data_IF_074246339391
#
_entry.id   IF_074246339391
#
_cell.length_a   1.000
_cell.length_b   1.000
_cell.length_c   1.000
_cell.angle_alpha   90.00
_cell.angle_beta   90.00
_cell.angle_gamma   90.00
#
_symmetry.space_group_name_H-M   'P 1'
#
loop_
_entity.id
_entity.type
_entity.pdbx_description
1 polymer ?
#
# COMPACT_ATOMS: atom_id res chain seq x y z
N UNK A 1 -63.72 57.50 -14.72
CA UNK A 1 -64.78 56.97 -15.50
C UNK A 1 -65.04 55.82 -15.74
N UNK A 2 -65.89 54.93 -15.51
CA UNK A 2 -65.84 53.23 -15.38
C UNK A 2 -65.99 52.99 -16.73
N UNK A 3 -65.46 51.86 -17.01
CA UNK A 3 -65.77 50.57 -17.71
C UNK A 3 -65.49 49.38 -17.79
N UNK A 4 -66.66 48.63 -16.78
CA UNK A 4 -66.05 47.16 -16.72
C UNK A 4 -66.13 46.39 -18.13
N UNK A 5 -65.66 45.60 -18.08
CA UNK A 5 -65.48 44.50 -19.38
C UNK A 5 -65.52 42.82 -18.80
N UNK A 6 -66.65 42.49 -19.14
CA UNK A 6 -67.02 40.75 -18.22
C UNK A 6 -66.00 39.77 -19.07
N UNK A 7 -65.48 39.11 -17.49
CA UNK A 7 -64.75 37.77 -17.92
C UNK A 7 -65.71 36.66 -18.21
N UNK A 8 -65.23 35.94 -19.26
CA UNK A 8 -66.11 34.62 -19.87
C UNK A 8 -65.28 33.72 -19.56
N UNK A 9 -65.57 32.75 -18.68
CA UNK A 9 -65.27 31.39 -18.13
C UNK A 9 -65.48 30.13 -19.47
N UNK A 10 -64.47 29.96 -19.87
CA UNK A 10 -64.73 28.80 -20.58
C UNK A 10 -64.18 27.80 -19.72
N UNK A 11 -64.89 26.66 -19.39
CA UNK A 11 -64.41 25.59 -18.79
C UNK A 11 -64.04 24.15 -19.84
N UNK A 12 -62.60 24.33 -19.69
CA UNK A 12 -61.71 23.24 -20.77
C UNK A 12 -61.59 21.93 -19.56
N UNK A 13 -61.94 20.69 -20.55
CA UNK A 13 -62.10 19.45 -19.54
C UNK A 13 -60.80 19.04 -20.30
N UNK A 14 -59.68 18.89 -19.11
CA UNK A 14 -58.40 18.45 -18.86
C UNK A 14 -58.11 16.99 -18.44
N UNK A 15 -57.84 16.43 -19.86
CA UNK A 15 -58.31 14.74 -20.04
C UNK A 15 -56.60 14.21 -19.49
N UNK A 16 -56.38 13.52 -18.07
CA UNK A 16 -55.20 13.03 -17.77
C UNK A 16 -54.66 11.47 -18.81
N UNK A 17 -54.09 11.98 -19.60
CA UNK A 17 -52.86 11.00 -20.14
C UNK A 17 -52.28 10.16 -18.85
N UNK A 18 -52.50 8.93 -18.72
CA UNK A 18 -51.40 8.68 -17.90
C UNK A 18 -50.78 7.65 -18.55
N UNK A 19 -49.24 8.04 -18.44
CA UNK A 19 -48.32 7.37 -19.29
C UNK A 19 -47.58 6.17 -18.45
N UNK A 20 -47.84 5.07 -18.77
CA UNK A 20 -47.40 3.85 -18.13
C UNK A 20 -45.73 3.93 -18.27
N UNK A 21 -44.82 4.56 -18.18
CA UNK A 21 -43.91 3.45 -18.69
C UNK A 21 -42.89 2.82 -17.76
N UNK A 22 -43.26 1.93 -18.47
CA UNK A 22 -42.34 0.59 -17.63
C UNK A 22 -40.57 1.06 -18.40
N UNK A 23 -40.13 1.18 -17.06
CA UNK A 23 -38.96 1.43 -16.74
C UNK A 23 -38.47 -0.13 -16.48
N UNK A 24 -37.65 -0.85 -17.71
CA UNK A 24 -37.05 -1.82 -17.90
C UNK A 24 -35.45 -1.10 -17.50
N UNK A 25 -35.25 -1.34 -16.62
CA UNK A 25 -33.59 -1.33 -15.49
C UNK A 25 -32.94 -1.82 -16.51
N UNK A 26 -31.55 -1.57 -17.36
CA UNK A 26 -30.65 -1.91 -18.19
C UNK A 26 -29.77 -3.45 -17.40
N UNK A 27 -30.14 -4.45 -17.36
CA UNK A 27 -29.52 -5.78 -16.93
C UNK A 27 -28.03 -5.57 -17.10
N UNK A 28 -27.35 -4.94 -16.03
CA UNK A 28 -25.67 -4.81 -15.98
C UNK A 28 -25.64 -6.41 -16.68
N UNK A 29 -24.50 -6.67 -17.60
CA UNK A 29 -24.02 -8.11 -17.74
C UNK A 29 -22.66 -7.70 -17.39
N UNK A 30 -22.77 -8.80 -15.92
CA UNK A 30 -21.70 -8.92 -15.31
C UNK A 30 -20.31 -10.10 -16.53
N UNK A 31 -19.59 -9.05 -16.86
CA UNK A 31 -18.49 -9.55 -17.71
C UNK A 31 -17.71 -10.56 -17.45
N UNK A 32 -16.91 -11.51 -17.87
CA UNK A 32 -16.40 -12.69 -17.14
C UNK A 32 -15.62 -12.15 -15.99
N UNK A 33 -15.68 -12.45 -15.14
CA UNK A 33 -15.08 -12.76 -13.69
C UNK A 33 -13.42 -12.54 -13.96
N UNK A 34 -13.01 -11.42 -14.48
CA UNK A 34 -11.23 -11.84 -14.51
C UNK A 34 -11.20 -12.59 -13.09
N UNK A 35 -9.83 -13.91 -13.83
CA UNK A 35 -10.06 -14.60 -12.51
C UNK A 35 -8.89 -13.72 -11.51
N UNK A 36 -9.95 -14.04 -9.77
CA UNK A 36 -9.43 -13.35 -8.63
C UNK A 36 -7.74 -13.45 -8.60
N UNK A 37 -7.24 -12.39 -8.83
CA UNK A 37 -5.94 -12.09 -8.44
C UNK A 37 -5.84 -12.69 -7.52
N UNK A 38 -4.52 -13.59 -6.57
CA UNK A 38 -4.58 -14.07 -5.38
C UNK A 38 -4.14 -12.85 -4.95
N UNK A 39 -5.38 -12.45 -4.33
CA UNK A 39 -5.02 -11.63 -3.21
C UNK A 39 -4.35 -11.61 -1.71
N UNK A 40 -3.23 -11.55 -2.02
CA UNK A 40 -2.67 -11.72 -0.64
C UNK A 40 -3.39 -10.25 0.17
N UNK A 41 -3.33 -11.81 1.53
CA UNK A 41 -3.61 -10.76 2.56
C UNK A 41 -3.09 -10.45 3.28
N UNK A 42 -3.16 -9.19 4.02
CA UNK A 42 -2.42 -8.20 4.11
C UNK A 42 -2.97 -7.61 5.87
N UNK A 43 -2.47 -6.84 6.51
CA UNK A 43 -3.16 -6.13 7.88
C UNK A 43 -2.89 -4.77 7.99
N UNK A 44 -2.02 -4.57 6.49
CA UNK A 44 -1.53 -3.28 5.94
C UNK A 44 -2.24 -2.81 4.64
N UNK A 45 -2.93 -1.66 4.93
CA UNK A 45 -3.67 -1.25 3.94
C UNK A 45 -2.75 -0.80 2.73
N UNK A 46 -3.16 -0.41 1.49
CA UNK A 46 -2.80 0.22 0.60
C UNK A 46 -2.02 1.97 0.91
N UNK A 47 -3.00 2.29 1.21
CA UNK A 47 -2.28 3.92 2.36
C UNK A 47 -1.51 3.46 3.43
N UNK A 48 -1.79 2.71 4.15
CA UNK A 48 -0.47 2.64 4.77
C UNK A 48 0.66 1.99 4.23
N UNK A 49 1.10 1.54 3.22
CA UNK A 49 1.42 0.72 2.00
C UNK A 49 2.80 2.36 1.76
N UNK A 50 1.93 2.78 1.36
CA UNK A 50 2.12 4.48 0.76
C UNK A 50 3.03 5.34 1.74
N UNK A 51 2.01 5.48 2.87
CA UNK A 51 2.84 5.63 4.16
C UNK A 51 4.17 5.45 4.51
N UNK A 52 4.50 3.93 4.96
CA UNK A 52 5.40 3.38 5.38
C UNK A 52 6.19 3.90 4.56
N UNK A 53 6.46 3.62 3.22
CA UNK A 53 7.64 4.09 2.34
C UNK A 53 8.06 5.37 1.98
N UNK A 54 6.64 6.37 1.98
CA UNK A 54 7.58 7.97 2.36
C UNK A 54 7.92 7.76 3.66
N UNK A 55 7.53 7.36 4.65
CA UNK A 55 8.36 7.84 5.51
C UNK A 55 9.78 7.03 6.08
N UNK A 56 9.59 6.08 5.23
CA UNK A 56 11.15 5.02 5.44
C UNK A 56 12.13 5.78 4.50
N UNK A 57 11.81 6.12 3.64
CA UNK A 57 12.76 7.45 2.73
C UNK A 57 12.73 8.77 3.25
N UNK A 58 12.46 9.33 3.87
CA UNK A 58 12.23 10.07 4.88
C UNK A 58 13.33 10.09 6.04
N UNK A 59 13.24 8.61 6.73
CA UNK A 59 14.57 8.38 7.49
C UNK A 59 15.83 8.46 6.77
N UNK A 60 16.32 8.80 5.39
CA UNK A 60 17.40 8.05 5.04
C UNK A 60 18.61 9.19 5.61
N UNK A 61 19.92 8.38 5.67
CA UNK A 61 20.74 9.27 6.44
C UNK A 61 20.62 9.41 8.15
N UNK A 62 19.96 8.49 8.66
CA UNK A 62 19.77 8.49 10.07
C UNK A 62 20.96 7.48 10.70
N UNK A 63 22.35 7.41 10.89
CA UNK A 63 23.13 6.78 11.39
C UNK A 63 22.62 5.25 11.55
N UNK A 64 23.19 4.10 11.08
CA UNK A 64 23.02 3.14 11.67
C UNK A 64 23.86 2.35 13.20
N UNK A 65 22.90 2.07 13.91
CA UNK A 65 23.44 1.90 15.31
C UNK A 65 22.85 0.07 15.69
N UNK A 66 24.43 -0.98 15.83
CA UNK A 66 23.33 -2.10 16.21
C UNK A 66 23.02 -1.87 17.43
N UNK A 67 21.42 -2.73 17.36
CA UNK A 67 20.44 -2.49 18.65
C UNK A 67 19.58 -1.29 18.52
N UNK A 68 19.91 -0.20 17.67
CA UNK A 68 19.06 0.98 17.19
C UNK A 68 17.87 1.20 16.82
N UNK A 69 16.55 1.51 17.08
CA UNK A 69 15.25 0.93 16.65
C UNK A 69 14.56 2.77 16.79
N UNK A 70 15.45 3.87 16.98
CA UNK A 70 14.98 5.36 16.81
C UNK A 70 15.35 6.40 15.83
N UNK A 71 15.21 7.69 15.26
CA UNK A 71 16.07 7.97 14.88
C UNK A 71 16.82 8.76 15.88
N UNK A 72 16.58 9.18 16.68
CA UNK A 72 17.84 10.16 17.83
C UNK A 72 18.82 9.11 18.01
N UNK A 73 18.74 7.80 17.98
CA UNK A 73 19.62 6.79 18.78
C UNK A 73 20.26 6.06 17.46
N UNK A 74 19.72 5.92 16.09
CA UNK A 74 19.94 5.28 14.92
C UNK A 74 19.24 4.01 14.79
N UNK A 75 19.20 3.11 13.62
CA UNK A 75 19.16 2.07 13.58
C UNK A 75 19.67 0.85 13.44
N UNK A 76 19.13 -0.25 13.49
CA UNK A 76 19.76 -1.52 12.51
C UNK A 76 18.50 -1.70 11.81
N UNK A 77 19.11 -2.81 10.98
CA UNK A 77 17.73 -3.19 9.79
C UNK A 77 16.37 -3.54 9.98
N UNK A 78 16.64 -4.35 11.30
CA UNK A 78 14.89 -4.90 11.89
C UNK A 78 14.55 -3.60 12.91
N UNK A 79 15.00 -2.70 13.55
CA UNK A 79 15.20 -1.90 14.44
C UNK A 79 14.32 -0.48 13.17
N UNK A 80 15.07 -0.32 12.18
CA UNK A 80 14.43 0.37 10.85
C UNK A 80 13.05 -0.29 10.37
N UNK A 81 12.65 -1.65 10.48
CA UNK A 81 11.51 -1.83 10.04
C UNK A 81 10.50 -1.74 10.84
N UNK A 82 11.20 -2.17 12.16
CA UNK A 82 10.01 -2.14 13.46
C UNK A 82 9.58 -0.98 13.67
N UNK A 83 10.17 0.39 13.92
CA UNK A 83 10.19 1.77 13.67
C UNK A 83 9.09 2.17 12.80
N UNK A 84 9.07 1.93 11.64
CA UNK A 84 8.21 2.42 10.76
C UNK A 84 7.14 1.69 10.62
N UNK A 85 6.78 0.53 10.48
CA UNK A 85 5.59 -0.02 10.83
C UNK A 85 4.65 -0.01 11.77
N UNK A 86 5.45 0.10 12.87
CA UNK A 86 4.70 0.60 14.23
C UNK A 86 4.14 2.15 14.37
N UNK A 87 4.84 2.83 13.39
CA UNK A 87 4.45 4.72 13.40
C UNK A 87 3.77 4.78 12.46
N UNK A 88 3.48 3.78 11.62
CA UNK A 88 2.48 4.22 10.07
C UNK A 88 1.54 3.23 10.15
N UNK A 89 1.45 2.43 10.59
CA UNK A 89 0.27 0.93 10.92
C UNK A 89 -0.16 0.38 12.10
N UNK A 90 0.71 1.02 13.05
CA UNK A 90 0.18 0.40 14.27
C UNK A 90 0.74 -1.15 14.49
N UNK A 91 1.77 -1.86 13.72
CA UNK A 91 1.87 -3.27 13.11
C UNK A 91 3.25 -3.36 13.70
N UNK A 92 3.08 -4.26 15.08
CA UNK A 92 4.35 -4.68 15.88
C UNK A 92 5.20 -5.51 14.60
N UNK A 93 6.69 -5.17 14.27
CA UNK A 93 7.71 -6.07 13.29
C UNK A 93 8.60 -6.71 14.47
N UNK A 94 8.76 -8.30 13.84
CA UNK A 94 9.55 -8.49 14.97
C UNK A 94 11.14 -8.01 14.82
N UNK A 95 12.08 -7.98 16.06
CA UNK A 95 13.37 -7.04 16.33
C UNK A 95 14.47 -8.42 15.50
N UNK A 96 14.31 -9.30 14.57
CA UNK A 96 15.29 -10.15 13.95
C UNK A 96 14.89 -10.75 12.51
N UNK A 97 16.23 -10.23 11.91
CA UNK A 97 16.17 -10.46 10.22
C UNK A 97 15.43 -12.24 10.37
N UNK A 98 16.04 -12.72 10.80
CA UNK A 98 15.31 -14.21 10.53
C UNK A 98 13.85 -14.70 11.09
N UNK A 99 13.17 -13.98 12.25
CA UNK A 99 11.85 -13.73 12.19
C UNK A 99 10.68 -12.75 11.02
N UNK A 100 11.84 -11.93 10.80
CA UNK A 100 10.92 -11.09 9.65
C UNK A 100 11.18 -12.16 8.27
N UNK A 101 11.88 -13.31 7.85
CA UNK A 101 11.54 -14.00 6.82
C UNK A 101 10.31 -14.79 7.05
N UNK A 102 9.98 -14.82 8.30
CA UNK A 102 8.43 -15.71 7.85
C UNK A 102 7.46 -14.36 8.26
N UNK A 103 7.94 -13.39 8.96
CA UNK A 103 6.74 -12.23 8.70
C UNK A 103 5.66 -11.68 8.02
N UNK A 104 4.67 -12.21 7.81
CA UNK A 104 3.34 -12.01 6.71
C UNK A 104 3.84 -12.88 5.65
N UNK A 105 3.20 -12.71 4.58
CA UNK A 105 2.60 -13.76 3.60
C UNK A 105 3.73 -13.65 2.52
N UNK A 106 4.59 -14.78 2.07
CA UNK A 106 5.15 -14.33 0.94
C UNK A 106 5.02 -14.00 -0.44
N UNK A 107 5.16 -13.08 -0.92
CA UNK A 107 4.64 -12.31 -2.07
C UNK A 107 5.68 -12.78 -3.56
N UNK A 108 4.99 -13.24 -4.35
CA UNK A 108 5.50 -13.05 -5.88
C UNK A 108 6.32 -11.58 -6.13
N UNK A 109 7.52 -11.73 -7.07
CA UNK A 109 8.22 -10.39 -7.37
C UNK A 109 7.66 -9.75 -8.34
N UNK A 110 6.56 -9.75 -8.74
CA UNK A 110 5.64 -9.82 -10.24
C UNK A 110 4.64 -9.01 -9.42
N UNK A 111 4.57 -8.99 -8.09
CA UNK A 111 3.10 -8.31 -7.54
C UNK A 111 3.39 -7.90 -6.23
N UNK A 112 5.20 -7.93 -5.84
CA UNK A 112 5.42 -6.44 -5.26
C UNK A 112 5.36 -5.18 -5.13
N UNK A 113 4.87 -4.84 -4.16
CA UNK A 113 4.60 -3.39 -4.19
C UNK A 113 5.20 -2.55 -3.10
N UNK A 114 5.39 -1.20 -3.17
CA UNK A 114 5.83 -0.32 -1.67
C UNK A 114 5.20 -1.00 -0.81
N UNK A 115 5.84 -0.60 0.21
CA UNK A 115 5.98 -0.52 1.65
C UNK A 115 5.66 -2.12 2.02
N UNK A 116 6.40 -3.10 1.11
CA UNK A 116 6.66 -4.84 1.33
C UNK A 116 7.90 -4.58 1.68
N UNK A 117 8.33 -5.54 2.46
CA UNK A 117 9.41 -6.81 3.19
C UNK A 117 10.20 -6.55 1.66
N UNK A 118 11.68 -6.36 1.90
CA UNK A 118 12.62 -7.12 1.19
C UNK A 118 13.07 -8.18 2.02
N UNK A 119 13.64 -9.49 1.66
CA UNK A 119 14.59 -10.29 2.88
C UNK A 119 15.47 -10.44 1.77
N UNK A 120 16.64 -10.59 2.11
CA UNK A 120 17.71 -10.80 1.56
C UNK A 120 18.76 -11.68 2.15
N UNK A 121 18.47 -12.87 1.35
CA UNK A 121 19.32 -14.35 2.25
C UNK A 121 20.99 -14.88 1.61
N UNK A 122 21.52 -15.38 2.35
CA UNK A 122 22.64 -16.06 1.49
C UNK A 122 22.25 -17.95 2.30
N UNK A 123 22.15 -18.56 0.94
CA UNK A 123 21.87 -20.21 1.90
C UNK A 123 20.64 -20.44 2.17
N UNK A 124 19.66 -19.45 1.59
CA UNK A 124 17.88 -19.87 2.42
C UNK A 124 18.25 -19.40 3.90
N UNK A 125 19.22 -18.96 4.77
CA UNK A 125 19.20 -18.05 5.51
C UNK A 125 19.11 -16.42 5.74
N UNK A 126 18.07 -15.60 6.23
CA UNK A 126 17.88 -14.28 5.85
C UNK A 126 19.22 -13.53 6.34
N UNK A 127 20.03 -12.31 5.91
CA UNK A 127 21.22 -12.00 6.10
C UNK A 127 20.40 -10.91 6.67
N UNK A 128 19.66 -9.97 5.75
CA UNK A 128 19.55 -8.32 5.72
C UNK A 128 18.09 -8.61 5.44
N UNK A 129 17.76 -7.27 5.90
CA UNK A 129 16.09 -6.74 5.69
C UNK A 129 15.81 -5.62 5.58
N UNK A 130 14.84 -4.87 4.15
CA UNK A 130 14.74 -3.64 4.07
C UNK A 130 13.14 -3.31 3.78
N UNK A 131 12.99 -2.14 3.38
CA UNK A 131 11.58 -1.54 2.98
C UNK A 131 11.75 -1.67 1.17
N UNK A 132 10.64 -2.38 0.41
CA UNK A 132 10.88 -2.31 -0.54
C UNK A 132 9.92 -0.78 -1.11
N UNK A 133 10.49 0.36 -2.23
CA UNK A 133 9.87 1.41 -2.34
C UNK A 133 9.44 1.46 -3.87
N UNK A 134 9.27 0.35 -4.49
CA UNK A 134 9.33 0.09 -5.97
C UNK A 134 10.69 0.39 -6.73
N UNK A 135 10.58 0.28 -8.13
CA UNK A 135 11.25 0.28 -9.22
C UNK A 135 12.73 -0.97 -8.57
N UNK A 136 12.54 -1.47 -8.23
CA UNK A 136 13.65 -2.71 -8.14
C UNK A 136 14.88 -1.62 -6.72
N UNK A 137 14.16 -0.77 -5.63
CA UNK A 137 14.74 -0.39 -4.79
C UNK A 137 14.23 -0.41 -3.29
N UNK A 138 15.28 -0.34 -2.56
CA UNK A 138 14.43 -0.59 -0.87
C UNK A 138 15.43 0.11 -0.28
N UNK A 139 14.83 0.64 1.10
CA UNK A 139 15.13 1.44 1.99
C UNK A 139 15.51 0.86 3.22
N UNK A 140 16.74 0.12 4.01
CA UNK A 140 17.66 -0.35 4.46
C UNK A 140 18.93 0.30 5.75
N UNK A 141 19.14 -0.18 6.52
CA UNK A 141 20.01 0.30 7.67
C UNK A 141 21.30 -0.67 7.36
N UNK A 142 22.38 -0.74 6.94
CA UNK A 142 22.84 -1.86 5.77
C UNK A 142 24.19 -2.27 7.27
N UNK A 143 25.02 -1.48 7.44
CA UNK A 143 26.33 -1.95 8.53
C UNK A 143 26.80 -0.96 9.54
N UNK A 144 27.59 -1.08 10.08
CA UNK A 144 27.83 -0.79 11.55
C UNK A 144 28.81 0.46 10.78
N UNK A 145 28.83 1.87 10.95
CA UNK A 145 29.27 3.27 10.20
C UNK A 145 28.63 3.46 8.66
N UNK A 146 27.58 3.06 8.83
CA UNK A 146 26.84 3.25 7.77
C UNK A 146 25.84 4.11 8.18
N UNK A 147 24.92 4.19 7.19
CA UNK A 147 23.52 5.03 7.90
C UNK A 147 22.24 4.29 6.88
N UNK A 148 20.69 5.02 7.78
CA UNK A 148 19.77 4.40 6.49
C UNK A 148 20.05 5.14 5.30
N UNK A 149 19.52 4.27 4.42
CA UNK A 149 19.46 4.47 2.76
C UNK A 149 18.72 3.91 2.02
N UNK A 150 18.77 4.49 0.84
CA UNK A 150 17.94 3.66 -0.38
C UNK A 150 19.17 3.06 -1.71
N UNK A 151 18.70 1.85 -1.58
CA UNK A 151 19.51 0.54 -2.83
C UNK A 151 19.02 0.16 -3.51
N UNK A 152 19.35 0.09 -4.68
CA UNK A 152 19.10 -1.09 -5.27
C UNK A 152 19.33 -2.56 -5.59
N UNK A 153 18.16 -3.41 -5.35
CA UNK A 153 18.09 -4.81 -5.87
C UNK A 153 19.31 -5.53 -6.89
N UNK A 154 19.48 -4.67 -7.60
CA UNK A 154 20.03 -4.88 -8.88
C UNK A 154 21.05 -4.69 -9.09
N UNK A 155 21.99 -3.91 -8.28
CA UNK A 155 22.78 -3.58 -7.83
C UNK A 155 24.07 -4.75 -7.57
N UNK A 156 25.25 -4.48 -8.00
CA UNK A 156 26.60 -5.41 -8.21
C UNK A 156 26.35 -6.28 -7.16
N UNK A 157 26.17 -5.93 -5.49
CA UNK A 157 26.22 -6.18 -4.47
C UNK A 157 25.18 -7.08 -4.13
N UNK A 158 23.91 -6.52 -4.25
CA UNK A 158 22.57 -7.11 -4.07
C UNK A 158 22.28 -7.98 -4.79
N UNK A 159 22.17 -7.85 -6.29
CA UNK A 159 22.07 -9.16 -6.95
C UNK A 159 22.52 -10.23 -7.10
N UNK A 160 23.67 -10.44 -5.60
CA UNK A 160 24.02 -11.96 -5.50
C UNK A 160 23.63 -12.53 -4.53
N UNK A 161 22.49 -11.91 -3.96
CA UNK A 161 21.49 -12.06 -3.00
C UNK A 161 20.50 -13.01 -3.59
N UNK A 162 19.62 -13.76 -2.95
CA UNK A 162 18.46 -14.55 -2.76
C UNK A 162 17.44 -13.18 -2.07
N UNK A 163 16.72 -12.92 -2.97
CA UNK A 163 15.33 -11.88 -2.91
C UNK A 163 14.27 -12.75 -2.85
N UNK A 164 13.64 -12.17 -1.59
CA UNK A 164 12.18 -12.35 -1.64
C UNK A 164 11.49 -11.22 -0.95
N UNK A 165 10.22 -11.10 -1.00
CA UNK A 165 9.10 -10.60 -1.01
C UNK A 165 8.10 -10.74 0.61
N UNK A 166 7.83 -10.24 1.60
CA UNK A 166 6.72 -10.64 2.62
C UNK A 166 5.80 -9.22 2.57
N UNK A 167 4.42 -9.10 2.86
CA UNK A 167 3.64 -8.75 2.87
C UNK A 167 2.86 -8.96 4.51
N UNK A 168 2.84 -8.40 5.37
CA UNK A 168 2.30 -7.98 6.44
C UNK A 168 1.41 -7.55 6.87
#
# INVERSE_FOLDING_TARGET
MYIYKKLVVTCGAMTLFVFGGCSTAPSVHKGPAFPETMAVSSRISPEQADEITIYAVGLTGTPYRYGGNTPETGFDCSGLIGHVYLTRSGVAAPRTVLKLQTWGQLVPSNIARSGDLVILSQNNVATHAGIYVGDSRFVHAPSTGGEVRLDRLNSKYWSQQQVSFRRP
#
